data_IF_279106462339
#
_entry.id   IF_279106462339
#
_cell.length_a   1.000
_cell.length_b   1.000
_cell.length_c   1.000
_cell.angle_alpha   90.00
_cell.angle_beta   90.00
_cell.angle_gamma   90.00
#
_symmetry.space_group_name_H-M   'P 1'
#
loop_
_entity.id
_entity.type
_entity.pdbx_description
1 polymer ?
#
# COMPACT_ATOMS: atom_id res chain seq x y z
N UNK A 1 -18.00 -15.52 -10.47
CA UNK A 1 -16.69 -14.80 -10.15
C UNK A 1 -16.81 -13.62 -9.44
N UNK A 2 -15.74 -13.61 -8.80
CA UNK A 2 -15.98 -12.12 -7.06
C UNK A 2 -14.74 -11.74 -8.16
N UNK A 3 -15.73 -10.36 -8.87
CA UNK A 3 -14.53 -9.70 -9.06
C UNK A 3 -13.64 -8.96 -8.57
N UNK A 4 -12.33 -9.09 -8.45
CA UNK A 4 -11.35 -8.40 -7.52
C UNK A 4 -11.96 -6.78 -7.02
N UNK A 5 -11.45 -6.48 -5.84
CA UNK A 5 -11.70 -5.37 -5.06
C UNK A 5 -10.58 -4.10 -6.44
N UNK A 6 -11.59 -3.24 -6.46
CA UNK A 6 -10.43 -2.15 -7.68
C UNK A 6 -10.05 -0.97 -6.36
N UNK A 7 -8.52 -1.28 -7.00
CA UNK A 7 -7.19 -0.52 -6.49
C UNK A 7 -7.26 0.37 -7.38
N UNK A 8 -7.42 1.73 -7.24
CA UNK A 8 -6.31 3.26 -7.87
C UNK A 8 -5.57 3.98 -7.16
N UNK A 9 -4.83 3.73 -7.47
CA UNK A 9 -3.41 4.39 -6.49
C UNK A 9 -3.17 5.44 -7.32
N UNK A 10 -2.74 6.85 -6.92
CA UNK A 10 -3.02 8.10 -6.97
C UNK A 10 -1.89 8.51 -6.42
N UNK A 11 -1.27 8.28 -5.03
CA UNK A 11 0.45 8.97 -4.99
C UNK A 11 0.24 7.76 -3.72
N UNK A 12 1.88 7.55 -3.50
CA UNK A 12 2.50 6.40 -2.47
C UNK A 12 3.76 6.96 -1.34
N UNK A 13 3.90 6.48 -0.58
CA UNK A 13 5.27 6.57 0.01
C UNK A 13 5.77 5.09 0.28
N UNK A 14 7.20 4.72 -0.24
CA UNK A 14 7.90 3.78 0.25
C UNK A 14 8.44 3.89 1.73
N UNK A 15 8.24 3.32 2.22
CA UNK A 15 8.67 2.87 4.09
C UNK A 15 9.45 1.65 3.82
N UNK A 16 11.29 1.73 4.02
CA UNK A 16 11.55 0.51 3.96
C UNK A 16 11.39 -0.15 6.01
N UNK A 17 11.39 -1.57 5.70
CA UNK A 17 10.77 -2.24 7.14
C UNK A 17 11.96 -2.52 7.41
N UNK A 18 12.10 -2.57 8.76
CA UNK A 18 13.48 -3.13 9.49
C UNK A 18 13.66 -4.49 9.49
N UNK A 19 12.80 -5.13 8.95
CA UNK A 19 12.70 -7.06 8.49
C UNK A 19 12.60 -7.21 6.82
N UNK A 20 12.72 -8.37 6.76
CA UNK A 20 11.94 -8.91 5.32
C UNK A 20 12.39 -8.85 4.18
N UNK A 21 13.15 -9.81 3.46
CA UNK A 21 13.01 -10.35 2.28
C UNK A 21 12.64 -10.85 1.34
N UNK A 22 12.69 -10.70 0.27
CA UNK A 22 12.55 -11.16 -0.46
C UNK A 22 13.10 -11.81 -2.12
N UNK A 23 13.56 -12.76 -2.64
CA UNK A 23 14.69 -12.93 -3.81
C UNK A 23 15.23 -11.62 -3.65
N UNK A 24 16.09 -11.25 -2.74
CA UNK A 24 17.32 -10.30 -2.76
C UNK A 24 16.64 -8.74 -2.69
N UNK A 25 15.66 -8.45 -2.42
CA UNK A 25 14.63 -7.49 -2.22
C UNK A 25 14.20 -7.19 -0.81
N UNK A 26 14.52 -6.11 -0.76
CA UNK A 26 14.09 -5.40 0.85
C UNK A 26 12.57 -5.35 0.80
N UNK A 27 11.54 -5.70 1.50
CA UNK A 27 10.52 -5.69 2.06
C UNK A 27 10.51 -3.75 2.72
N UNK A 28 9.21 -3.54 1.38
CA UNK A 28 8.26 -2.03 2.05
C UNK A 28 7.83 -1.56 2.09
N UNK A 29 6.92 -1.26 3.05
CA UNK A 29 5.85 -0.97 3.43
C UNK A 29 4.73 0.50 2.38
N UNK A 30 4.61 0.11 1.38
CA UNK A 30 3.90 0.95 0.08
C UNK A 30 2.40 1.67 0.86
N UNK A 31 3.08 3.05 1.13
CA UNK A 31 1.38 3.71 1.60
C UNK A 31 1.43 4.32 0.66
N UNK A 32 -0.41 3.67 0.16
CA UNK A 32 -1.13 4.15 -1.16
C UNK A 32 -2.22 5.24 -0.66
N UNK A 33 -2.44 5.90 -1.66
CA UNK A 33 -3.36 6.64 -1.10
C UNK A 33 -4.30 6.83 -2.77
N UNK A 34 -5.47 6.67 -2.49
CA UNK A 34 -6.53 6.41 -3.89
C UNK A 34 -7.81 5.93 -3.74
N UNK A 35 -8.38 5.15 -4.83
CA UNK A 35 -9.76 4.92 -5.01
C UNK A 35 -9.61 2.71 -4.22
N UNK A 36 -10.59 3.14 -3.18
CA UNK A 36 -10.45 1.44 -2.48
C UNK A 36 -11.78 1.03 -3.02
N UNK A 37 -12.41 -0.44 -3.00
CA UNK A 37 -13.90 -0.64 -3.44
C UNK A 37 -13.73 -1.87 -2.12
N UNK A 38 -15.00 -1.45 -1.30
CA UNK A 38 -15.06 -2.65 -0.50
C UNK A 38 -16.36 -3.37 -0.70
N UNK A 39 -16.65 -4.23 -1.77
CA UNK A 39 -17.62 -5.03 -2.14
C UNK A 39 -17.91 -5.88 -0.84
N UNK A 40 -19.59 -5.69 -0.80
CA UNK A 40 -20.32 -6.81 -0.36
C UNK A 40 -20.61 -6.43 1.42
N UNK A 41 -19.60 -5.58 2.01
CA UNK A 41 -20.36 -4.89 3.61
C UNK A 41 -19.93 -3.21 3.56
N UNK A 42 -20.23 -2.74 2.25
CA UNK A 42 -20.64 -1.19 2.32
C UNK A 42 -21.47 -1.02 0.81
N UNK A 43 -22.59 -0.45 1.13
CA UNK A 43 -23.39 0.06 0.09
C UNK A 43 -23.25 1.20 -1.02
N UNK A 44 -22.25 1.78 -0.18
CA UNK A 44 -21.56 2.98 -1.09
C UNK A 44 -20.09 2.46 -2.03
N UNK A 45 -19.82 1.58 -1.20
CA UNK A 45 -18.98 0.65 -1.88
C UNK A 45 -17.93 0.51 -2.78
N UNK A 46 -17.19 2.31 -2.51
CA UNK A 46 -16.22 2.86 -3.27
C UNK A 46 -15.67 4.29 -2.42
N UNK A 47 -14.32 4.18 -1.62
CA UNK A 47 -13.67 5.32 -0.87
C UNK A 47 -12.62 5.33 -1.21
N UNK A 48 -11.88 6.66 -0.90
CA UNK A 48 -10.51 7.03 -0.71
C UNK A 48 -10.24 7.16 0.29
N UNK A 49 -9.17 6.54 0.19
CA UNK A 49 -8.23 5.72 1.21
C UNK A 49 -6.70 6.08 1.46
N UNK A 50 -6.06 6.01 2.68
CA UNK A 50 -4.71 5.82 2.66
C UNK A 50 -4.67 4.20 3.02
N UNK A 51 -3.96 3.29 2.26
CA UNK A 51 -3.90 1.87 3.11
C UNK A 51 -2.20 1.34 2.68
N UNK A 52 -2.07 1.16 3.90
CA UNK A 52 -0.69 -0.18 3.47
C UNK A 52 -0.52 -1.21 2.72
N UNK A 53 0.30 -1.67 2.24
CA UNK A 53 0.76 -2.81 1.38
C UNK A 53 1.99 -3.21 1.25
N UNK A 54 2.30 -4.55 1.00
CA UNK A 54 3.58 -4.72 1.31
C UNK A 54 4.27 -4.85 -0.12
N UNK A 55 5.21 -4.62 -0.61
CA UNK A 55 6.52 -4.30 -1.21
C UNK A 55 7.64 -4.92 -1.07
N UNK A 56 7.84 -5.97 -2.29
CA UNK A 56 9.46 -6.29 -2.14
C UNK A 56 10.04 -5.83 -3.49
N UNK A 57 11.06 -4.55 -3.14
CA UNK A 57 11.74 -3.83 -4.07
C UNK A 57 10.77 -2.58 -4.12
N UNK A 58 11.60 -1.41 -5.32
CA UNK A 58 11.85 -0.03 -4.96
C UNK A 58 10.85 -0.14 -6.40
N UNK A 59 10.10 -0.36 -7.38
CA UNK A 59 9.43 0.17 -8.40
C UNK A 59 8.21 1.13 -7.25
N UNK A 60 8.36 2.31 -8.28
CA UNK A 60 7.50 3.27 -8.20
C UNK A 60 6.37 3.13 -8.58
N UNK A 61 6.22 2.66 -9.69
CA UNK A 61 4.86 2.82 -10.01
C UNK A 61 4.26 1.49 -9.89
N UNK A 62 2.95 1.91 -9.40
CA UNK A 62 1.91 0.70 -8.86
C UNK A 62 1.55 -0.36 -9.87
N UNK A 63 1.51 -0.12 -11.71
CA UNK A 63 1.33 -0.97 -12.35
C UNK A 63 2.30 -1.59 -12.73
N UNK A 64 3.87 -0.85 -12.80
CA UNK A 64 5.15 -1.95 -13.26
C UNK A 64 5.31 -2.60 -11.56
N UNK A 65 5.03 -2.40 -10.75
CA UNK A 65 5.02 -2.81 -9.84
C UNK A 65 4.12 -4.31 -9.48
N UNK A 66 3.31 -4.25 -9.44
CA UNK A 66 2.29 -5.20 -9.54
C UNK A 66 2.23 -6.35 -10.65
N UNK A 67 2.52 -6.27 -11.92
CA UNK A 67 3.24 -6.69 -12.94
C UNK A 67 4.87 -7.48 -12.76
N UNK A 68 5.17 -6.88 -11.95
CA UNK A 68 7.00 -7.38 -11.18
C UNK A 68 5.85 -8.49 -9.96
N UNK A 69 5.53 -8.35 -9.95
CA UNK A 69 5.16 -9.08 -8.29
C UNK A 69 5.49 -8.90 -7.64
N UNK A 70 6.01 -7.39 -7.24
CA UNK A 70 6.75 -6.75 -6.18
C UNK A 70 5.44 -6.17 -5.07
N UNK A 71 4.50 -5.90 -5.39
CA UNK A 71 3.10 -5.99 -4.15
C UNK A 71 2.43 -7.24 -4.30
N UNK A 72 2.26 -7.63 -2.62
CA UNK A 72 2.07 -8.66 -2.26
C UNK A 72 -0.16 -8.40 -1.67
N UNK A 73 -0.71 -9.13 -2.48
CA UNK A 73 -2.30 -8.29 -2.70
C UNK A 73 -2.86 -9.53 -1.80
N UNK A 74 -2.70 -10.68 -1.35
CA UNK A 74 -3.04 -12.08 -1.08
C UNK A 74 -2.77 -11.83 0.78
N UNK A 75 -1.88 -10.96 1.19
CA UNK A 75 -1.42 -10.78 2.81
C UNK A 75 -1.83 -9.63 3.32
N UNK A 76 -2.03 -9.65 4.43
CA UNK A 76 -2.42 -8.69 5.44
C UNK A 76 -1.42 -7.53 5.65
N UNK A 77 -1.46 -6.24 5.43
CA UNK A 77 0.14 -5.70 5.91
C UNK A 77 -0.06 -5.37 7.23
N UNK A 78 0.96 -6.33 7.90
CA UNK A 78 0.81 -5.69 9.24
C UNK A 78 2.15 -4.71 9.52
N UNK A 79 2.22 -3.70 9.82
CA UNK A 79 3.18 -2.89 10.25
C UNK A 79 3.91 -3.25 11.76
N UNK A 80 5.34 -3.48 11.81
CA UNK A 80 6.16 -3.76 12.86
C UNK A 80 6.30 -2.73 14.15
N UNK A 81 6.02 -3.43 15.16
CA UNK A 81 6.19 -1.72 16.03
C UNK A 81 7.70 -1.14 15.81
N UNK A 82 8.41 -1.23 16.06
CA UNK A 82 9.48 -0.71 15.47
C UNK A 82 9.54 0.25 14.30
N UNK A 83 8.89 -0.34 13.19
CA UNK A 83 8.41 0.47 12.23
C UNK A 83 7.36 1.50 12.01
N UNK A 84 6.60 1.39 13.41
CA UNK A 84 5.24 2.03 13.22
C UNK A 84 5.55 3.62 13.29
N UNK A 85 6.37 4.91 14.02
CA UNK A 85 6.51 5.71 14.30
C UNK A 85 7.01 6.33 12.88
N UNK A 86 7.83 5.67 12.05
CA UNK A 86 8.57 6.23 10.88
C UNK A 86 7.12 6.00 9.82
N UNK A 87 6.38 4.85 9.90
CA UNK A 87 5.07 4.70 8.94
C UNK A 87 4.06 5.51 8.98
N UNK A 88 3.70 5.93 10.38
CA UNK A 88 2.56 6.79 11.25
C UNK A 88 3.02 7.98 10.29
N UNK A 89 4.29 8.71 10.43
CA UNK A 89 5.33 9.79 9.92
C UNK A 89 4.65 10.15 8.73
N UNK A 90 4.94 8.92 7.15
CA UNK A 90 4.70 8.99 6.30
C UNK A 90 3.14 8.46 5.48
N UNK A 91 2.60 8.46 6.50
CA UNK A 91 1.19 8.72 6.35
C UNK A 91 0.18 10.00 6.68
N UNK A 92 0.63 10.64 7.50
CA UNK A 92 0.62 12.00 7.61
C UNK A 92 0.79 12.93 6.75
N UNK A 93 2.20 12.66 5.91
CA UNK A 93 2.99 13.58 5.07
C UNK A 93 1.90 13.04 3.91
N UNK A 94 2.03 11.96 3.78
CA UNK A 94 1.15 11.51 2.35
C UNK A 94 -0.37 11.92 2.35
N UNK A 95 -1.37 11.93 3.51
CA UNK A 95 -2.26 12.29 3.40
C UNK A 95 -2.36 13.91 2.84
N UNK A 96 -1.44 14.41 3.73
CA UNK A 96 -1.31 16.18 3.78
C UNK A 96 -0.99 16.48 2.09
N UNK A 97 0.01 16.08 1.71
CA UNK A 97 0.37 16.24 0.77
C UNK A 97 -0.84 16.19 -0.64
N UNK A 98 -1.83 15.44 -0.40
CA UNK A 98 -3.19 14.37 -1.23
C UNK A 98 -3.94 15.74 -0.85
N UNK A 99 -4.07 16.75 0.18
CA UNK A 99 -5.51 17.55 0.66
C UNK A 99 -5.23 19.14 0.34
N UNK A 100 -3.45 19.26 0.27
CA UNK A 100 -2.99 20.86 -0.33
C UNK A 100 -3.19 20.47 -2.17
#
# INVERSE_FOLDING_TARGET
>A
MQKSPVLEEWSHILVPSSHGEWKDKKRHYRLSYGLVSWRGADPEGQHIACFPMVQFGETEDYKEAIQKGEIVTTYPCHVLLEDRENVKAAEDILIKKMKE
#
